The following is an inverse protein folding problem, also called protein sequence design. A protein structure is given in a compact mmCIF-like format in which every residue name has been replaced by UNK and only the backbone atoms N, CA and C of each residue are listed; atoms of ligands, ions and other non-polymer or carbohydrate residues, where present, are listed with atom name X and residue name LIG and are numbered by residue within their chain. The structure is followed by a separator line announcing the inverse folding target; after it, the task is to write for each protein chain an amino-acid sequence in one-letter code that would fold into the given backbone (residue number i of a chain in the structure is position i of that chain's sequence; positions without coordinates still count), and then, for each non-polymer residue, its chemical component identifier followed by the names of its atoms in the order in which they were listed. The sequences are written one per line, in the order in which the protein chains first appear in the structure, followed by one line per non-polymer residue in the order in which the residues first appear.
data_IF_632922068115
#
_entry.id   IF_632922068115
#
_cell.length_a   1.000
_cell.length_b   1.000
_cell.length_c   1.000
_cell.angle_alpha   90.00
_cell.angle_beta   90.00
_cell.angle_gamma   90.00
#
_symmetry.space_group_name_H-M   'P 1'
#
loop_
_entity.id
_entity.type
_entity.pdbx_description
1 polymer ?
#
# COMPACT_ATOMS: atom_id res chain seq x y z
N UNK A 1 8.18 -34.23 -0.51
CA UNK A 1 6.87 -33.38 -0.65
C UNK A 1 6.28 -32.38 -1.30
N UNK A 2 6.06 -32.11 -2.29
CA UNK A 2 5.89 -30.41 -3.02
C UNK A 2 4.74 -30.41 -3.65
N UNK A 3 4.10 -30.77 -3.35
CA UNK A 3 2.31 -30.47 -3.83
C UNK A 3 1.70 -29.66 -2.53
N UNK A 4 2.28 -28.83 -1.91
CA UNK A 4 1.13 -27.92 -1.30
C UNK A 4 0.59 -26.62 -2.54
N UNK A 5 -0.32 -26.22 -2.42
CA UNK A 5 -1.12 -25.60 -3.37
C UNK A 5 -0.40 -24.11 -3.08
N UNK A 6 -0.05 -23.50 -3.93
CA UNK A 6 0.08 -22.29 -3.38
C UNK A 6 -1.43 -21.12 -2.57
N UNK A 7 -1.06 -20.37 -1.62
CA UNK A 7 -1.69 -19.50 -1.36
C UNK A 7 -1.90 -18.41 -2.19
N UNK A 8 -2.47 -17.26 -1.98
CA UNK A 8 -2.54 -16.04 -2.61
C UNK A 8 -3.37 -15.22 -1.46
N UNK A 9 -2.96 -13.82 -0.85
CA UNK A 9 -2.98 -12.66 -0.49
C UNK A 9 -3.04 -11.82 -0.62
N UNK A 10 -4.05 -10.67 -0.33
CA UNK A 10 -3.89 -9.15 -1.34
C UNK A 10 -4.45 -8.16 0.08
N UNK A 11 -3.42 -7.40 0.17
CA UNK A 11 -3.67 -6.40 0.75
C UNK A 11 -4.30 -5.14 -0.18
N UNK A 12 -5.30 -4.32 0.68
CA UNK A 12 -6.12 -3.41 -0.41
C UNK A 12 -6.01 -2.39 0.52
N UNK A 13 -5.65 -0.86 -0.01
CA UNK A 13 -5.49 0.40 1.02
C UNK A 13 -6.74 1.49 0.14
N UNK A 14 -6.98 2.06 0.96
CA UNK A 14 -8.12 3.29 0.17
C UNK A 14 -8.07 4.32 1.20
N UNK A 15 -8.54 5.26 0.41
CA UNK A 15 -9.11 6.62 1.05
C UNK A 15 -9.94 6.92 1.72
N UNK A 16 -10.00 7.47 2.84
CA UNK A 16 -11.37 8.01 2.81
C UNK A 16 -11.85 9.38 3.36
N UNK A 17 -12.90 9.90 2.71
CA UNK A 17 -13.29 11.24 2.14
C UNK A 17 -15.14 11.75 2.75
N UNK A 18 -15.07 12.31 3.54
CA UNK A 18 -16.24 13.33 3.69
C UNK A 18 -17.17 14.01 2.35
N UNK A 19 -18.61 14.43 2.47
CA UNK A 19 -18.93 14.89 1.25
C UNK A 19 -18.08 15.99 0.70
N UNK A 20 -17.42 16.16 1.18
CA UNK A 20 -16.93 17.78 1.10
C UNK A 20 -15.53 17.31 0.10
N UNK A 21 -15.45 16.08 0.56
CA UNK A 21 -14.15 15.74 -0.42
C UNK A 21 -12.56 16.22 0.66
N UNK A 22 -13.16 16.11 2.13
CA UNK A 22 -11.75 16.16 3.25
C UNK A 22 -11.93 14.97 3.56
N UNK A 23 -10.24 14.57 3.59
CA UNK A 23 -10.39 13.31 4.47
C UNK A 23 -10.22 13.11 5.75
N UNK A 24 -11.13 11.77 6.59
CA UNK A 24 -11.33 11.23 7.54
C UNK A 24 -9.67 11.78 8.31
N UNK A 25 -10.07 12.69 9.82
CA UNK A 25 -8.75 12.58 10.48
C UNK A 25 -8.66 11.57 11.30
N UNK A 26 -6.96 11.34 11.03
CA UNK A 26 -6.08 9.93 11.18
C UNK A 26 -6.28 9.90 13.06
N UNK A 27 -6.07 11.11 13.67
CA UNK A 27 -6.13 10.54 14.89
C UNK A 27 -7.71 11.03 16.15
N UNK A 28 -7.70 10.08 16.64
CA UNK A 28 -8.49 10.08 17.73
C UNK A 28 -8.87 11.64 18.02
N UNK A 29 -10.48 11.88 18.04
CA UNK A 29 -11.15 13.45 18.71
C UNK A 29 -12.31 14.00 18.98
N UNK A 30 -12.73 14.49 18.49
CA UNK A 30 -14.13 14.60 19.13
C UNK A 30 -15.21 14.73 17.87
N UNK A 31 -14.18 14.30 16.79
CA UNK A 31 -15.03 13.24 15.46
C UNK A 31 -14.76 12.04 15.39
N UNK A 32 -15.72 11.25 14.22
CA UNK A 32 -15.43 10.29 13.58
C UNK A 32 -14.01 9.85 13.09
N UNK A 33 -12.98 9.35 13.29
CA UNK A 33 -11.44 8.79 12.80
C UNK A 33 -11.29 7.87 12.12
N UNK A 34 -10.12 8.06 11.62
CA UNK A 34 -9.79 6.40 10.55
C UNK A 34 -9.17 5.17 11.92
N UNK A 35 -8.73 6.34 13.41
CA UNK A 35 -8.40 5.01 14.01
C UNK A 35 -9.65 4.73 14.79
N UNK A 36 -10.63 5.57 15.01
CA UNK A 36 -11.82 4.50 15.59
C UNK A 36 -12.18 4.08 14.31
N UNK A 37 -12.68 3.70 13.06
CA UNK A 37 -12.49 3.12 12.36
C UNK A 37 -12.25 1.85 12.10
N UNK A 38 -10.26 1.57 12.26
CA UNK A 38 -10.01 0.82 12.72
C UNK A 38 -10.27 0.07 13.84
N UNK A 39 -10.82 0.47 15.03
CA UNK A 39 -11.27 -0.07 15.93
C UNK A 39 -12.11 -1.02 15.43
N UNK A 40 -13.36 -0.32 15.37
CA UNK A 40 -14.76 -0.58 14.81
C UNK A 40 -14.52 -1.72 13.79
N UNK A 41 -13.68 -1.66 13.26
CA UNK A 41 -13.22 -3.02 11.96
C UNK A 41 -12.69 -4.20 12.72
N UNK A 42 -11.54 -4.29 13.26
CA UNK A 42 -10.98 -4.82 14.19
C UNK A 42 -12.19 -5.78 15.27
N UNK A 43 -13.46 -5.10 15.57
CA UNK A 43 -14.47 -5.59 16.25
C UNK A 43 -15.59 -6.66 16.00
N UNK A 44 -14.96 -6.71 14.36
CA UNK A 44 -16.44 -7.49 13.52
C UNK A 44 -15.97 -8.71 13.71
N UNK A 45 -16.48 -9.80 13.83
CA UNK A 45 -16.52 -11.28 14.05
C UNK A 45 -16.26 -12.04 12.81
N UNK A 46 -17.32 -11.64 11.36
CA UNK A 46 -17.55 -11.60 10.83
C UNK A 46 -16.24 -11.88 9.46
N UNK A 47 -15.14 -10.89 10.02
CA UNK A 47 -14.15 -10.41 8.85
C UNK A 47 -12.93 -10.01 10.27
N UNK A 48 -13.11 -11.24 11.02
CA UNK A 48 -11.96 -11.51 12.09
C UNK A 48 -10.70 -12.49 11.47
N UNK A 49 -10.75 -13.31 10.02
CA UNK A 49 -9.66 -13.84 9.88
C UNK A 49 -8.67 -12.64 9.09
N UNK A 50 -9.16 -11.56 8.45
CA UNK A 50 -8.71 -10.33 8.05
C UNK A 50 -7.85 -9.35 8.45
N UNK A 51 -6.32 -9.32 8.52
CA UNK A 51 -5.91 -8.00 9.38
C UNK A 51 -6.45 -6.66 8.69
N UNK A 52 -6.38 -6.05 9.58
CA UNK A 52 -6.55 -4.56 9.34
C UNK A 52 -5.45 -3.45 9.86
N UNK A 53 -4.98 -2.33 9.38
CA UNK A 53 -4.41 -1.43 9.72
C UNK A 53 -4.13 0.19 8.80
N UNK A 54 -3.15 0.82 9.64
CA UNK A 54 -3.51 2.38 9.00
C UNK A 54 -2.59 2.46 8.89
N UNK A 55 -1.93 2.96 7.41
CA UNK A 55 -1.08 3.88 6.80
C UNK A 55 -0.59 5.00 7.35
N UNK A 56 0.48 5.82 7.41
CA UNK A 56 1.34 6.83 8.06
C UNK A 56 0.09 8.09 8.21
N UNK A 57 -0.95 8.04 6.58
CA UNK A 57 -1.92 9.57 6.20
C UNK A 57 -2.85 8.72 6.38
N UNK A 58 -3.25 7.71 7.45
CA UNK A 58 -4.66 7.15 7.81
C UNK A 58 -5.49 6.53 6.79
N UNK A 59 -4.66 6.29 5.32
CA UNK A 59 -5.62 5.21 4.48
C UNK A 59 -5.78 4.06 5.13
N UNK A 60 -6.35 3.43 4.62
CA UNK A 60 -7.19 2.22 5.48
C UNK A 60 -6.45 1.00 4.74
N UNK A 61 -6.06 -0.05 5.33
CA UNK A 61 -5.28 -1.21 5.08
C UNK A 61 -6.53 -2.34 5.55
N UNK A 62 -6.52 -3.16 4.61
CA UNK A 62 -7.25 -4.45 4.49
C UNK A 62 -6.53 -5.49 3.74
N UNK A 63 -5.59 -6.53 4.62
CA UNK A 63 -5.09 -7.63 4.27
C UNK A 63 -5.99 -8.82 4.39
N UNK A 64 -6.57 -9.45 3.30
CA UNK A 64 -7.18 -10.61 3.27
C UNK A 64 -6.32 -11.89 4.12
N UNK A 65 -7.26 -12.78 4.39
CA UNK A 65 -6.82 -14.12 4.52
C UNK A 65 -6.44 -14.71 3.64
N UNK A 66 -5.15 -15.54 3.39
CA UNK A 66 -4.69 -16.70 2.55
C UNK A 66 -5.42 -17.22 1.65
N UNK A 67 -5.79 -17.00 1.13
CA UNK A 67 -7.00 -17.85 -0.32
C UNK A 67 -6.53 -18.95 -1.33
N UNK A 68 -7.10 -20.34 -1.35
CA UNK A 68 -6.82 -20.89 -2.45
C UNK A 68 -6.84 -20.62 -3.50
N UNK A 69 -8.12 -20.10 -3.88
CA UNK A 69 -8.29 -19.72 -4.68
C UNK A 69 -8.75 -18.04 -5.23
N UNK A 70 -8.80 -17.25 -6.29
CA UNK A 70 -9.16 -16.55 -6.20
C UNK A 70 -10.92 -15.95 -6.15
N UNK A 71 -11.49 -16.78 -6.40
CA UNK A 71 -12.71 -16.92 -5.98
C UNK A 71 -12.92 -16.59 -4.60
N UNK A 72 -12.37 -17.51 -3.73
CA UNK A 72 -12.33 -16.89 -2.48
C UNK A 72 -11.64 -15.89 -2.04
N UNK A 73 -10.62 -15.21 -2.33
CA UNK A 73 -10.40 -14.17 -2.45
C UNK A 73 -11.43 -12.79 -2.68
N UNK A 74 -12.20 -12.80 -3.62
CA UNK A 74 -12.83 -12.20 -4.14
C UNK A 74 -14.33 -11.77 -2.85
N UNK A 75 -14.70 -12.89 -2.87
CA UNK A 75 -15.60 -13.19 -1.54
C UNK A 75 -15.40 -12.22 -0.63
N UNK A 76 -14.19 -12.32 0.09
CA UNK A 76 -13.75 -12.10 1.27
C UNK A 76 -13.47 -10.31 1.20
N UNK A 77 -13.09 -9.82 0.06
CA UNK A 77 -13.38 -8.38 -0.66
C UNK A 77 -14.44 -8.25 -0.69
N UNK A 78 -15.33 -8.45 -1.09
CA UNK A 78 -16.51 -8.09 -1.31
C UNK A 78 -17.65 -8.37 0.30
N UNK A 79 -17.24 -9.05 1.00
CA UNK A 79 -17.53 -9.24 2.21
C UNK A 79 -17.18 -7.78 3.08
N UNK A 80 -15.56 -7.63 3.17
CA UNK A 80 -15.17 -6.19 3.58
C UNK A 80 -15.38 -5.35 3.36
N UNK A 81 -15.79 -5.23 2.15
CA UNK A 81 -16.24 -3.95 1.25
C UNK A 81 -17.51 -3.46 1.27
N UNK A 82 -18.56 -4.45 1.47
CA UNK A 82 -19.69 -4.15 2.30
C UNK A 82 -19.86 -3.44 3.41
N UNK A 83 -19.19 -4.18 4.28
CA UNK A 83 -18.92 -3.55 5.97
C UNK A 83 -18.13 -2.56 5.86
N UNK A 84 -17.29 -2.09 5.58
CA UNK A 84 -16.72 -0.89 4.88
C UNK A 84 -17.75 0.12 4.98
N UNK A 85 -18.36 -0.30 4.00
CA UNK A 85 -19.59 1.17 3.09
C UNK A 85 -20.45 1.42 4.27
N UNK A 86 -20.87 0.05 5.00
CA UNK A 86 -22.23 0.12 6.03
C UNK A 86 -21.56 1.39 6.94
N UNK A 87 -20.16 1.37 7.65
CA UNK A 87 -19.86 1.79 8.37
C UNK A 87 -19.77 3.39 8.14
N UNK A 88 -18.68 3.42 7.23
CA UNK A 88 -18.85 4.47 5.96
C UNK A 88 -20.05 5.42 6.34
N UNK A 89 -20.86 5.14 5.24
CA UNK A 89 -22.15 5.32 4.94
C UNK A 89 -22.96 6.22 6.38
N UNK A 90 -22.55 5.53 7.61
CA UNK A 90 -23.32 5.73 9.04
C UNK A 90 -22.69 7.28 9.29
N UNK A 91 -21.75 7.25 8.79
CA UNK A 91 -20.81 8.15 9.64
C UNK A 91 -20.48 9.53 8.53
N UNK A 92 -21.00 9.43 7.40
CA UNK A 92 -20.97 10.42 6.62
C UNK A 92 -19.68 10.68 5.53
N UNK A 93 -18.83 9.22 5.90
CA UNK A 93 -17.40 9.19 5.00
C UNK A 93 -18.07 8.45 3.97
N UNK A 94 -17.07 8.06 2.76
CA UNK A 94 -16.66 7.41 1.38
C UNK A 94 -15.46 6.61 1.47
N UNK A 95 -15.46 5.52 1.24
CA UNK A 95 -14.12 4.58 0.42
C UNK A 95 -13.79 5.19 -1.21
N UNK A 96 -12.86 5.72 -1.09
CA UNK A 96 -12.22 6.11 -2.84
C UNK A 96 -10.31 4.71 -2.62
N UNK A 97 -10.81 4.04 -3.78
CA UNK A 97 -9.45 3.30 -4.11
C UNK A 97 -8.96 3.86 -5.33
N UNK A 98 -8.14 4.59 -5.24
CA UNK A 98 -7.20 5.56 -6.30
C UNK A 98 -5.65 5.18 -5.52
N UNK A 99 -4.83 5.35 -6.72
CA UNK A 99 -3.07 5.15 -6.25
C UNK A 99 -2.73 6.13 -5.66
N UNK A 100 -3.10 7.83 -5.74
CA UNK A 100 -2.84 8.65 -4.99
C UNK A 100 -4.23 9.47 -4.84
N UNK A 101 -4.14 10.56 -3.75
CA UNK A 101 -5.17 11.67 -3.02
C UNK A 101 -5.45 12.45 -4.43
N UNK A 102 -5.98 12.69 -4.88
CA UNK A 102 -6.58 13.81 -6.18
C UNK A 102 -6.69 15.40 -5.85
N UNK A 103 -7.04 15.35 -4.29
CA UNK A 103 -6.80 16.83 -3.82
C UNK A 103 -5.61 17.36 -2.83
N UNK A 104 -5.31 16.56 -2.19
CA UNK A 104 -4.87 17.11 -0.56
C UNK A 104 -3.32 16.81 -0.91
N UNK A 105 -2.45 17.97 -0.51
CA UNK A 105 -0.92 17.56 -0.22
C UNK A 105 -0.78 17.15 1.34
N UNK A 106 0.20 16.27 1.04
CA UNK A 106 0.79 15.91 2.77
C UNK A 106 0.48 16.79 3.35
N UNK A 107 0.77 18.05 3.69
CA UNK A 107 0.34 19.18 4.74
C UNK A 107 -0.90 19.25 5.04
N UNK A 108 -2.05 19.01 4.33
CA UNK A 108 -3.25 19.07 4.77
C UNK A 108 -3.78 17.63 5.10
N UNK A 109 -2.92 16.49 5.34
CA UNK A 109 -3.24 15.33 5.72
C UNK A 109 -2.12 15.43 7.20
N UNK A 110 -2.94 14.87 7.93
CA UNK A 110 -2.67 14.65 9.21
C UNK A 110 -1.41 13.18 9.11
N UNK A 111 -0.88 13.23 10.09
CA UNK A 111 0.19 12.05 10.19
C UNK A 111 -0.48 11.10 11.47
N UNK A 112 -0.31 10.17 11.54
CA UNK A 112 -0.32 8.88 12.52
C UNK A 112 -0.15 9.33 13.95
N UNK A 113 -0.35 9.88 14.82
CA UNK A 113 0.26 10.06 16.31
C UNK A 113 1.48 8.72 16.66
N UNK A 114 1.97 8.02 16.07
CA UNK A 114 3.07 7.51 16.49
C UNK A 114 4.72 7.79 16.42
N UNK A 115 5.11 7.30 17.23
CA UNK A 115 6.88 7.93 16.87
C UNK A 115 7.69 7.84 16.16
N UNK A 116 7.13 6.02 15.43
CA UNK A 116 7.94 5.75 14.66
C UNK A 116 7.69 6.70 13.30
N UNK A 117 6.43 6.83 12.87
CA UNK A 117 5.89 7.45 11.76
C UNK A 117 6.30 9.08 11.73
N UNK A 118 6.79 9.31 12.84
CA UNK A 118 7.07 10.96 12.69
C UNK A 118 8.73 10.86 12.30
N UNK A 119 9.51 9.92 12.53
CA UNK A 119 10.69 9.90 12.31
C UNK A 119 10.43 9.18 11.08
N UNK A 120 9.94 8.61 10.08
CA UNK A 120 9.96 8.03 9.31
C UNK A 120 10.20 9.47 8.23
N UNK A 121 8.48 10.18 8.35
CA UNK A 121 8.17 11.89 7.86
C UNK A 121 9.78 12.72 7.82
N UNK A 122 10.25 12.98 8.85
CA UNK A 122 11.30 13.93 8.76
C UNK A 122 12.37 12.91 8.05
N UNK A 123 12.71 11.32 7.93
CA UNK A 123 13.55 11.12 7.26
C UNK A 123 13.40 11.68 5.81
N UNK A 124 12.32 10.75 5.55
CA UNK A 124 11.65 11.31 4.11
C UNK A 124 11.83 12.85 3.37
N UNK A 125 11.51 13.45 4.29
CA UNK A 125 11.46 15.01 3.90
C UNK A 125 12.91 15.24 3.57
N UNK A 126 14.19 14.58 4.20
CA UNK A 126 15.12 14.46 3.87
C UNK A 126 15.94 14.01 2.56
N UNK A 127 15.49 13.36 2.24
CA UNK A 127 16.17 12.04 1.57
C UNK A 127 15.62 12.32 0.15
N UNK A 128 13.96 12.51 -0.23
CA UNK A 128 13.68 12.40 -1.52
C UNK A 128 12.44 13.42 -1.61
N UNK A 129 11.83 14.10 -2.51
CA UNK A 129 11.03 15.36 -2.51
C UNK A 129 9.71 15.04 -2.67
N UNK A 130 9.25 13.17 -2.78
CA UNK A 130 8.36 12.77 -2.90
C UNK A 130 7.99 11.75 -1.86
N UNK A 131 8.95 11.83 -1.14
CA UNK A 131 8.57 11.02 0.02
C UNK A 131 6.82 11.18 1.05
N UNK A 132 7.38 12.10 1.77
CA UNK A 132 5.76 12.53 2.26
C UNK A 132 4.78 12.42 1.58
N UNK A 133 4.49 12.52 0.52
CA UNK A 133 3.73 11.94 -0.51
C UNK A 133 3.30 10.27 -1.24
N UNK A 134 4.40 9.85 -0.59
CA UNK A 134 4.50 8.21 -0.76
C UNK A 134 3.83 7.65 0.72
N UNK A 135 4.18 8.46 1.94
CA UNK A 135 3.74 8.23 3.11
C UNK A 135 2.62 8.52 3.42
N UNK A 136 2.03 9.53 2.71
CA UNK A 136 0.76 10.09 3.41
C UNK A 136 -0.45 10.40 2.26
N UNK A 137 -0.24 9.96 1.26
CA UNK A 137 -1.02 10.31 0.11
C UNK A 137 -0.98 9.38 -0.89
N UNK A 138 -0.21 7.96 -0.77
CA UNK A 138 -0.64 7.17 -1.81
C UNK A 138 -1.51 5.67 -1.53
N UNK A 139 -2.08 4.95 -2.59
CA UNK A 139 -2.72 3.65 -1.73
C UNK A 139 -2.07 2.55 -2.72
N UNK A 140 -2.12 1.75 -2.55
CA UNK A 140 -1.95 0.48 -3.12
C UNK A 140 -2.72 -1.14 -3.17
N UNK A 141 -2.97 -2.07 -4.19
CA UNK A 141 -2.99 -2.85 -3.96
C UNK A 141 -1.27 -4.24 -4.10
N UNK A 142 -1.72 -4.75 -3.11
CA UNK A 142 -0.28 -5.66 -3.25
C UNK A 142 -0.55 -7.13 -2.89
N UNK A 143 -0.08 -7.77 -3.66
CA UNK A 143 -0.29 -9.24 -3.98
C UNK A 143 0.81 -10.05 -3.28
N UNK A 144 0.12 -11.08 -2.60
CA UNK A 144 1.15 -11.70 -1.61
C UNK A 144 0.97 -12.94 -1.95
N UNK A 145 1.36 -14.37 -2.85
CA UNK A 145 1.62 -14.98 -3.22
C UNK A 145 2.92 -16.21 -2.62
N UNK A 146 2.78 -17.39 -2.15
CA UNK A 146 3.55 -18.17 -1.78
C UNK A 146 4.79 -18.66 -2.63
N UNK A 147 6.12 -18.47 -2.23
CA UNK A 147 7.10 -19.01 -2.67
C UNK A 147 7.24 -20.62 -1.99
N UNK A 148 7.41 -21.91 -2.86
CA UNK A 148 7.77 -22.98 -2.94
C UNK A 148 9.68 -23.36 -2.37
N UNK A 149 10.50 -22.63 -3.09
CA UNK A 149 12.12 -22.95 -3.13
C UNK A 149 12.27 -21.98 -3.75
N UNK A 150 13.94 -22.10 -3.62
CA UNK A 150 14.45 -20.51 -3.66
C UNK A 150 14.81 -20.47 -5.45
N UNK A 151 14.72 -21.30 -6.58
CA UNK A 151 14.78 -21.24 -7.71
C UNK A 151 13.38 -21.04 -7.70
N UNK A 152 12.30 -21.15 -7.05
CA UNK A 152 10.98 -20.17 -7.60
C UNK A 152 10.95 -18.77 -7.30
N UNK A 153 11.56 -18.58 -6.04
CA UNK A 153 11.95 -17.38 -5.73
C UNK A 153 12.67 -16.63 -7.03
N UNK A 154 13.92 -16.99 -7.14
CA UNK A 154 14.55 -16.45 -8.36
C UNK A 154 13.83 -16.27 -9.93
N UNK A 155 13.57 -17.12 -10.34
CA UNK A 155 12.40 -17.03 -11.20
C UNK A 155 11.25 -16.25 -11.22
N UNK A 156 10.43 -15.68 -10.16
CA UNK A 156 9.17 -15.00 -9.50
C UNK A 156 10.33 -13.20 -9.76
N UNK A 157 11.13 -13.55 -9.17
CA UNK A 157 11.49 -12.40 -8.76
C UNK A 157 12.22 -11.38 -10.40
N UNK A 158 12.65 -12.35 -11.06
CA UNK A 158 12.99 -12.00 -12.60
C UNK A 158 11.48 -11.98 -13.28
N UNK A 159 10.93 -12.43 -13.14
CA UNK A 159 9.65 -12.64 -14.02
C UNK A 159 8.64 -10.84 -13.61
N UNK A 160 8.57 -10.31 -12.65
CA UNK A 160 7.79 -9.95 -11.53
C UNK A 160 8.67 -8.52 -12.10
N UNK A 161 10.07 -8.55 -12.09
CA UNK A 161 10.59 -7.13 -12.69
C UNK A 161 10.65 -6.92 -13.75
N UNK A 162 10.47 -8.11 -14.96
CA UNK A 162 10.48 -7.64 -16.25
C UNK A 162 8.79 -7.61 -16.44
N UNK A 163 7.73 -7.57 -15.98
CA UNK A 163 6.82 -7.26 -16.10
C UNK A 163 6.14 -6.08 -15.59
N UNK A 164 6.90 -5.26 -14.49
CA UNK A 164 6.81 -4.27 -13.69
C UNK A 164 6.12 -3.16 -14.56
N UNK A 165 7.21 -2.54 -15.71
CA UNK A 165 6.57 -1.53 -16.91
C UNK A 165 5.43 -1.94 -17.28
N UNK A 166 5.13 -3.10 -17.72
CA UNK A 166 3.53 -3.33 -17.90
C UNK A 166 2.39 -3.51 -16.86
N UNK A 167 2.80 -4.34 -15.85
CA UNK A 167 2.08 -3.61 -14.78
C UNK A 167 1.52 -2.27 -13.86
N UNK A 168 2.73 -1.58 -14.36
CA UNK A 168 2.33 0.05 -14.00
C UNK A 168 1.43 0.36 -14.86
N UNK A 169 1.41 0.55 -16.61
CA UNK A 169 0.70 1.07 -17.33
C UNK A 169 -0.33 0.26 -17.30
N UNK A 170 -0.69 -0.86 -17.12
CA UNK A 170 -2.20 -1.34 -17.12
C UNK A 170 -2.68 -1.33 -16.09
N UNK A 171 -2.33 -1.07 -14.76
CA UNK A 171 -2.80 -0.35 -13.61
C UNK A 171 -3.06 0.51 -12.84
N UNK A 172 -2.37 1.82 -13.65
CA UNK A 172 -2.35 3.10 -13.72
C UNK A 172 -3.50 3.43 -13.77
N UNK A 173 -4.01 4.57 -12.34
CA UNK A 173 -5.31 5.07 -11.94
C UNK A 173 -4.83 6.31 -11.01
N UNK A 174 -3.81 6.69 -11.53
CA UNK A 174 -3.59 8.22 -10.09
C UNK A 174 -3.16 9.51 -11.22
N UNK A 175 -4.09 9.86 -12.43
CA UNK A 175 -4.17 10.83 -13.20
C UNK A 175 -4.22 12.30 -12.37
N UNK A 176 -4.19 12.42 -11.31
CA UNK A 176 -5.00 13.85 -11.03
C UNK A 176 -3.64 14.31 -9.46
N UNK A 177 -3.73 15.43 -9.39
CA UNK A 177 -2.78 16.20 -8.77
C UNK A 177 -3.43 17.16 -8.37
N UNK A 178 -3.57 17.66 -6.61
CA UNK A 178 -4.12 18.89 -6.12
C UNK A 178 -5.59 19.39 -7.16
N UNK A 179 -6.61 18.36 -7.64
CA UNK A 179 -7.68 18.76 -8.29
C UNK A 179 -7.28 18.87 -9.89
N UNK A 180 -6.15 18.76 -10.21
CA UNK A 180 -6.17 18.88 -11.38
C UNK A 180 -5.64 17.89 -12.26
N UNK A 181 -5.52 17.49 -13.38
CA UNK A 181 -5.52 16.36 -14.30
C UNK A 181 -3.62 16.78 -14.69
N UNK A 182 -3.13 15.51 -14.57
CA UNK A 182 -1.53 15.55 -14.38
C UNK A 182 -0.89 15.57 -15.98
N UNK A 183 -1.66 15.15 -16.64
CA UNK A 183 -1.07 14.27 -17.65
C UNK A 183 -0.36 12.98 -18.01
N UNK A 184 -0.03 12.58 -16.87
CA UNK A 184 0.32 11.52 -16.18
C UNK A 184 -0.78 10.23 -15.70
N UNK A 185 -0.88 9.00 -16.49
CA UNK A 185 -1.78 8.21 -15.76
C UNK A 185 -1.49 7.45 -14.21
N UNK A 186 -0.04 7.05 -13.96
CA UNK A 186 0.67 7.04 -12.80
C UNK A 186 1.45 7.27 -12.21
N UNK A 187 0.99 8.78 -11.58
CA UNK A 187 1.38 9.99 -10.72
C UNK A 187 1.99 8.50 -9.45
N UNK A 188 1.56 7.66 -8.85
CA UNK A 188 2.14 6.69 -7.97
C UNK A 188 3.59 6.40 -8.15
N UNK A 189 3.46 6.06 -9.14
CA UNK A 189 4.82 5.81 -9.98
C UNK A 189 6.00 6.17 -9.91
N UNK A 190 5.76 7.70 -10.42
CA UNK A 190 6.35 9.10 -10.36
C UNK A 190 6.70 9.38 -8.90
N UNK A 191 5.82 9.44 -7.99
CA UNK A 191 6.01 9.45 -6.48
C UNK A 191 7.33 8.83 -5.72
N UNK A 192 6.82 7.20 -6.12
CA UNK A 192 7.93 5.94 -5.54
C UNK A 192 9.57 5.99 -6.56
N UNK A 193 9.32 6.67 -7.25
CA UNK A 193 10.87 6.76 -8.08
C UNK A 193 11.83 8.26 -7.48
N UNK A 194 10.74 8.76 -6.67
CA UNK A 194 11.68 10.30 -6.56
C UNK A 194 11.62 10.47 -4.67
N UNK A 195 11.01 8.54 -4.16
CA UNK A 195 11.20 8.81 -2.40
C UNK A 195 12.39 8.28 -2.02
N UNK A 196 12.78 7.30 -2.74
CA UNK A 196 14.27 6.75 -2.06
C UNK A 196 14.84 6.36 -2.54
N UNK A 197 16.05 6.85 -3.49
CA UNK A 197 17.31 6.12 -4.59
C UNK A 197 17.97 4.50 -3.69
N UNK A 198 18.02 4.55 -2.30
CA UNK A 198 18.66 3.46 -2.06
C UNK A 198 17.37 2.23 -1.88
N UNK A 199 16.57 2.25 -2.15
CA UNK A 199 15.54 1.55 -1.83
C UNK A 199 14.57 1.13 -3.01
N UNK A 200 13.88 2.20 -3.85
CA UNK A 200 12.64 2.39 -4.57
C UNK A 200 13.23 2.15 -6.27
N UNK A 201 13.92 1.84 -6.82
CA UNK A 201 14.73 1.37 -7.79
C UNK A 201 14.29 -0.37 -7.75
N UNK A 202 14.03 -0.44 -9.16
CA UNK A 202 13.83 -1.96 -9.78
C UNK A 202 15.06 -3.27 -9.00
N UNK A 203 14.93 -4.35 -9.06
CA UNK A 203 15.86 -5.05 -8.69
C UNK A 203 17.31 -5.21 -9.50
N UNK A 204 16.99 -5.00 -11.02
CA UNK A 204 17.82 -5.43 -12.15
C UNK A 204 18.69 -3.97 -12.00
N UNK A 205 18.12 -2.45 -11.63
CA UNK A 205 18.82 -1.25 -11.53
C UNK A 205 19.83 -1.56 -9.90
N UNK A 206 19.06 -2.24 -9.11
CA UNK A 206 20.34 -2.77 -8.00
C UNK A 206 21.28 -3.48 -8.07
N UNK A 207 21.16 -4.24 -9.31
CA UNK A 207 22.37 -5.70 -9.65
C UNK A 207 22.16 -7.10 -9.26
N UNK A 208 20.92 -6.94 -8.60
CA UNK A 208 20.12 -8.38 -7.88
C UNK A 208 19.89 -9.41 -8.89
N UNK A 209 19.20 -9.15 -9.97
CA UNK A 209 18.58 -9.88 -11.00
C UNK A 209 20.10 -10.45 -11.69
N UNK A 210 21.27 -9.63 -11.97
CA UNK A 210 22.68 -10.15 -12.85
C UNK A 210 23.41 -10.97 -11.99
N UNK A 211 23.41 -11.30 -10.57
CA UNK A 211 24.33 -12.05 -9.66
C UNK A 211 24.26 -13.59 -9.97
N UNK A 212 24.81 -14.25 -9.77
CA UNK A 212 24.75 -15.59 -9.89
C UNK A 212 23.82 -16.44 -8.78
N UNK A 213 23.81 -15.94 -7.56
CA UNK A 213 22.84 -16.28 -6.43
C UNK A 213 22.16 -15.00 -6.36
N UNK A 214 20.69 -15.03 -6.99
CA UNK A 214 19.58 -13.72 -6.57
C UNK A 214 19.47 -13.88 -4.90
N UNK A 215 19.01 -14.73 -4.71
CA UNK A 215 18.98 -14.79 -3.03
C UNK A 215 19.66 -14.15 -2.41
N UNK A 216 21.08 -14.65 -2.37
CA UNK A 216 22.32 -13.95 -1.79
C UNK A 216 22.23 -12.64 -1.88
N UNK A 217 22.57 -12.11 -3.48
CA UNK A 217 22.74 -10.76 -3.50
C UNK A 217 20.90 -9.76 -2.97
N UNK A 218 19.94 -10.10 -2.78
CA UNK A 218 18.73 -9.82 -2.72
C UNK A 218 19.07 -9.30 -0.88
N UNK A 219 19.77 -10.35 -0.43
CA UNK A 219 20.52 -10.29 1.15
C UNK A 219 21.15 -9.65 1.29
N UNK A 220 22.01 -9.41 1.03
CA UNK A 220 23.12 -8.30 1.18
C UNK A 220 22.57 -6.66 0.27
N UNK A 221 21.77 -6.67 -0.81
CA UNK A 221 20.91 -5.40 -0.78
C UNK A 221 20.31 -5.06 1.07
N UNK A 222 19.57 -5.80 1.50
CA UNK A 222 18.66 -5.84 2.42
C UNK A 222 19.18 -5.35 3.72
N UNK A 223 20.45 -5.90 3.72
CA UNK A 223 21.90 -5.48 4.85
C UNK A 223 22.32 -4.15 4.47
N UNK A 224 22.48 -3.57 3.04
CA UNK A 224 22.97 -2.43 2.72
C UNK A 224 22.31 -1.23 3.15
N UNK A 225 20.83 -1.62 2.76
CA UNK A 225 19.94 -0.62 2.40
C UNK A 225 20.06 0.27 4.28
N UNK A 226 19.80 2.04 4.39
CA UNK A 226 20.25 2.23 5.40
C UNK A 226 18.63 2.12 5.96
N UNK A 227 19.16 1.98 7.41
CA UNK A 227 17.82 2.08 8.40
C UNK A 227 17.29 3.56 8.61
N UNK A 228 15.93 3.26 8.64
CA UNK A 228 15.14 4.76 9.02
C UNK A 228 15.13 5.00 10.28
N UNK A 229 15.13 3.88 11.48
CA UNK A 229 15.41 4.54 13.15
C UNK A 229 16.30 3.81 12.90
#
# INVERSE_FOLDING_TARGET
GDNVARKIGVEVECFVFDKNYYRIPVNKGSIYSASDLLEELNSIEKISNSGFSLEPGGQIEWASPACETIQELEQSFLNYKKILDKILDREGYKSLFIGVDPLNEPDDTELINLMKYQLMDKNMEKKGSLGRWMMRNTCSIQINYDIKNEKDLEESLYILDCLHPVLSFLFSHSPFYKGEATGNLNLRNHIWENTDDSRCKSLINHGIIDDKSVLDAYIDFVFQVPGIF
#
